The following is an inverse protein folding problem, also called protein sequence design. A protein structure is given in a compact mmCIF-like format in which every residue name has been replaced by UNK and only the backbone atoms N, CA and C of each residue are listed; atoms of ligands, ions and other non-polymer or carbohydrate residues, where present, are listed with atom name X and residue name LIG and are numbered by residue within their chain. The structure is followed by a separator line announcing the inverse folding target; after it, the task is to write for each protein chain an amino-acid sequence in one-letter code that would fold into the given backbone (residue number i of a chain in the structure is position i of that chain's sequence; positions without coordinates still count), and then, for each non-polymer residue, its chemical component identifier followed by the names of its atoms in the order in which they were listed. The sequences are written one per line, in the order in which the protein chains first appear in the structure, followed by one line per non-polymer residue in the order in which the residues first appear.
data_IF_703635018936
#
_entry.id   IF_703635018936
#
_cell.length_a   1.000
_cell.length_b   1.000
_cell.length_c   1.000
_cell.angle_alpha   90.00
_cell.angle_beta   90.00
_cell.angle_gamma   90.00
#
_symmetry.space_group_name_H-M   'P 1'
#
loop_
_entity.id
_entity.type
_entity.pdbx_description
1 polymer ?
#
# COMPACT_ATOMS: atom_id res chain seq x y z
N UNK A 1 40.79 71.38 10.04
CA UNK A 1 40.06 70.85 11.56
C UNK A 1 41.16 69.15 11.75
N UNK A 2 42.12 69.58 12.67
CA UNK A 2 42.64 68.55 12.79
C UNK A 2 42.02 67.35 13.78
N UNK A 3 41.41 66.11 13.55
CA UNK A 3 41.03 65.50 14.12
C UNK A 3 41.57 64.98 15.43
N UNK A 4 40.83 64.78 16.79
CA UNK A 4 41.84 64.65 17.82
C UNK A 4 42.00 63.15 18.13
N UNK A 5 43.09 62.51 18.41
CA UNK A 5 44.18 61.40 17.86
C UNK A 5 43.20 60.67 18.78
N UNK A 6 42.35 61.24 20.10
CA UNK A 6 41.67 60.37 20.82
C UNK A 6 40.48 59.50 20.05
N UNK A 7 40.03 60.18 18.97
CA UNK A 7 38.77 59.91 18.54
C UNK A 7 38.98 58.29 17.49
N UNK A 8 40.51 58.67 16.59
CA UNK A 8 40.58 57.81 15.24
C UNK A 8 41.01 56.33 17.07
N UNK A 9 41.60 56.78 17.74
CA UNK A 9 41.47 55.36 18.97
C UNK A 9 40.41 54.91 19.27
N UNK A 10 39.80 55.72 19.44
CA UNK A 10 38.23 55.06 20.21
C UNK A 10 37.36 54.49 18.49
N UNK A 11 37.52 54.79 17.46
CA UNK A 11 36.46 54.15 16.70
C UNK A 11 37.53 53.05 15.99
N UNK A 12 38.78 53.57 15.90
CA UNK A 12 39.83 51.32 16.18
C UNK A 12 39.24 50.56 16.76
N UNK A 13 39.39 51.00 18.34
CA UNK A 13 39.06 50.22 19.50
C UNK A 13 37.37 49.22 19.34
N UNK A 14 36.72 50.39 18.72
CA UNK A 14 35.51 49.85 18.12
C UNK A 14 35.31 48.66 16.94
N UNK A 15 35.80 48.87 16.07
CA UNK A 15 36.29 48.11 14.99
C UNK A 15 36.89 46.73 15.18
N UNK A 16 37.57 46.78 16.53
CA UNK A 16 38.27 45.50 17.02
C UNK A 16 37.52 44.66 17.73
N UNK A 17 37.13 45.12 18.36
CA UNK A 17 35.78 44.41 19.21
C UNK A 17 34.53 43.80 18.22
N UNK A 18 33.98 44.23 17.25
CA UNK A 18 33.38 44.25 16.49
C UNK A 18 33.58 42.96 15.72
N UNK A 19 35.02 42.49 15.21
CA UNK A 19 36.21 41.93 14.50
C UNK A 19 36.12 40.24 15.54
N UNK A 20 36.47 40.99 16.37
CA UNK A 20 36.54 39.97 17.73
C UNK A 20 35.40 39.00 18.09
N UNK A 21 34.15 39.83 18.06
CA UNK A 21 33.39 39.33 18.06
C UNK A 21 32.42 38.54 17.14
N UNK A 22 32.54 39.31 15.77
CA UNK A 22 32.27 38.26 14.52
C UNK A 22 33.34 37.34 14.27
N UNK A 23 34.26 36.98 15.07
CA UNK A 23 35.31 35.76 14.91
C UNK A 23 35.09 34.85 16.33
N UNK A 24 34.68 35.27 16.76
CA UNK A 24 34.00 34.63 18.47
C UNK A 24 32.79 33.55 17.95
N UNK A 25 31.93 34.41 17.29
CA UNK A 25 30.80 33.66 16.88
C UNK A 25 31.34 32.75 15.37
N UNK A 26 32.17 32.85 14.83
CA UNK A 26 32.48 31.79 13.83
C UNK A 26 33.17 30.08 14.30
N UNK A 27 33.64 30.48 15.59
CA UNK A 27 34.33 29.26 16.04
C UNK A 27 33.31 28.96 17.30
N UNK A 28 32.37 29.09 17.37
CA UNK A 28 31.13 28.10 18.52
C UNK A 28 30.55 27.24 17.41
N UNK A 29 30.12 27.44 16.28
CA UNK A 29 29.52 26.56 15.14
C UNK A 29 29.96 25.21 15.17
N UNK A 30 28.91 24.29 15.94
CA UNK A 30 29.37 22.97 16.05
C UNK A 30 28.33 22.88 14.96
N UNK A 31 28.98 22.11 13.61
CA UNK A 31 28.67 21.78 12.64
C UNK A 31 27.97 19.93 12.57
N UNK A 32 26.83 19.73 13.58
CA UNK A 32 26.36 18.35 13.80
C UNK A 32 26.13 18.41 12.92
N UNK A 33 26.75 16.93 11.97
CA UNK A 33 26.39 17.03 10.66
C UNK A 33 25.29 15.65 10.97
N UNK A 34 23.81 16.25 11.02
CA UNK A 34 22.86 15.13 10.95
C UNK A 34 22.78 13.92 10.57
N UNK A 35 22.80 12.65 10.68
CA UNK A 35 23.42 11.48 9.85
C UNK A 35 21.62 11.71 8.84
N UNK A 36 22.06 11.57 7.57
CA UNK A 36 20.96 11.93 6.82
C UNK A 36 20.68 10.30 6.04
N UNK A 37 19.53 10.33 6.71
CA UNK A 37 18.40 8.99 6.52
C UNK A 37 16.93 9.27 6.62
N UNK A 38 16.50 9.36 5.33
CA UNK A 38 15.14 10.10 5.16
C UNK A 38 13.63 9.67 5.96
N UNK A 39 13.93 10.00 7.57
CA UNK A 39 13.09 9.71 8.17
C UNK A 39 12.47 11.51 8.74
N UNK A 40 11.16 11.40 8.93
CA UNK A 40 10.45 12.38 9.14
C UNK A 40 10.35 12.91 10.30
N UNK A 41 10.67 14.19 10.56
CA UNK A 41 10.74 14.33 12.51
C UNK A 41 9.29 13.89 13.23
N UNK A 42 9.76 13.34 14.65
CA UNK A 42 8.25 13.60 15.13
C UNK A 42 7.76 14.40 15.57
N UNK A 43 6.71 14.12 15.93
CA UNK A 43 5.51 15.67 16.09
C UNK A 43 5.80 15.61 17.48
N UNK A 44 6.53 17.48 17.82
CA UNK A 44 6.21 17.73 18.94
C UNK A 44 5.32 19.12 19.20
N UNK A 45 5.60 20.02 20.12
CA UNK A 45 4.98 21.64 20.28
C UNK A 45 4.95 22.23 19.05
N UNK A 46 5.95 22.07 18.59
CA UNK A 46 5.99 23.06 16.98
C UNK A 46 5.83 22.31 16.09
N UNK A 47 5.70 20.96 15.76
CA UNK A 47 5.70 20.54 14.54
C UNK A 47 4.41 19.00 14.59
N UNK A 48 3.77 19.51 13.38
CA UNK A 48 2.80 18.45 13.40
C UNK A 48 3.00 16.72 12.23
N UNK A 49 2.01 16.02 12.72
CA UNK A 49 2.64 14.48 12.19
C UNK A 49 2.78 14.55 10.64
N UNK A 50 3.83 14.16 10.37
CA UNK A 50 3.63 14.42 8.66
C UNK A 50 3.06 13.02 8.32
N UNK A 51 2.34 13.33 7.07
CA UNK A 51 1.35 12.52 6.65
C UNK A 51 1.41 12.82 5.30
N UNK A 52 1.62 11.49 4.42
CA UNK A 52 1.39 11.47 3.05
C UNK A 52 -0.36 11.14 2.57
N UNK A 53 -0.58 11.96 1.61
CA UNK A 53 -2.23 12.51 1.17
C UNK A 53 -1.89 11.82 -0.62
N UNK A 54 -2.97 10.68 -0.50
CA UNK A 54 -3.47 10.34 -1.72
C UNK A 54 -4.87 11.00 -1.92
N UNK A 55 -4.88 11.72 -2.90
CA UNK A 55 -6.74 12.50 -3.55
C UNK A 55 -7.16 11.79 -4.66
N UNK A 56 -7.93 10.79 -4.26
CA UNK A 56 -8.93 10.57 -6.10
C UNK A 56 -9.73 11.52 -6.16
N UNK A 57 -9.66 11.95 -7.23
CA UNK A 57 -11.09 12.89 -7.87
C UNK A 57 -11.57 12.63 -9.41
N UNK A 58 -12.66 12.37 -8.77
CA UNK A 58 -13.32 11.80 -10.12
C UNK A 58 -14.91 12.83 -10.48
N UNK A 59 -14.88 13.76 -11.60
CA UNK A 59 -15.77 14.95 -11.71
C UNK A 59 -16.57 13.94 -13.19
N UNK A 60 -18.16 13.98 -13.33
CA UNK A 60 -18.79 13.46 -14.61
C UNK A 60 -19.13 14.83 -14.78
N UNK A 61 -19.29 14.87 -16.24
CA UNK A 61 -19.85 16.28 -16.63
C UNK A 61 -21.15 16.02 -16.73
N UNK A 62 -22.06 16.76 -16.29
CA UNK A 62 -24.32 16.31 -16.59
C UNK A 62 -24.34 17.26 -17.91
N UNK A 63 -24.93 16.70 -18.76
CA UNK A 63 -25.73 17.30 -20.09
C UNK A 63 -27.23 17.95 -19.72
N UNK A 64 -27.48 18.98 -18.89
CA UNK A 64 -28.64 20.09 -18.48
C UNK A 64 -28.73 21.32 -18.94
N UNK A 65 -29.55 21.81 -19.45
CA UNK A 65 -29.24 23.16 -19.81
C UNK A 65 -28.74 24.20 -19.60
N UNK A 66 -27.93 23.96 -18.08
CA UNK A 66 -26.64 24.91 -17.42
C UNK A 66 -25.44 23.59 -17.02
N UNK A 67 -24.09 23.87 -17.56
CA UNK A 67 -23.31 22.88 -17.18
C UNK A 67 -23.07 22.90 -16.04
N UNK A 68 -23.65 21.70 -15.20
CA UNK A 68 -22.99 21.07 -13.99
C UNK A 68 -22.44 19.82 -13.91
N UNK A 69 -21.08 19.96 -13.05
CA UNK A 69 -20.30 18.73 -12.94
C UNK A 69 -20.41 18.30 -11.75
N UNK A 70 -20.75 17.06 -11.42
CA UNK A 70 -20.78 16.54 -10.30
C UNK A 70 -19.67 15.79 -10.07
N UNK A 71 -18.53 16.13 -8.50
CA UNK A 71 -17.35 15.52 -8.82
C UNK A 71 -17.90 14.50 -6.83
N UNK A 72 -17.07 13.67 -6.93
CA UNK A 72 -16.28 13.04 -6.00
C UNK A 72 -15.31 13.00 -5.29
N UNK A 73 -14.82 13.44 -4.61
CA UNK A 73 -13.45 13.55 -3.64
C UNK A 73 -13.21 12.31 -2.54
N UNK A 74 -12.04 11.31 -2.61
CA UNK A 74 -11.69 10.56 -2.10
C UNK A 74 -10.09 11.16 -1.33
N UNK A 75 -10.37 10.75 -0.08
CA UNK A 75 -8.64 11.55 0.69
C UNK A 75 -8.38 10.28 1.36
N UNK A 76 -7.33 10.08 1.08
CA UNK A 76 -6.24 8.67 2.05
C UNK A 76 -5.19 9.82 2.83
N UNK A 77 -5.67 9.46 4.02
CA UNK A 77 -4.39 10.15 5.05
C UNK A 77 -3.57 9.08 5.48
N UNK A 78 -2.17 8.81 5.53
CA UNK A 78 -1.26 8.10 5.88
C UNK A 78 -0.14 8.91 6.52
N UNK A 79 -0.28 8.66 8.16
CA UNK A 79 0.91 9.14 9.11
C UNK A 79 2.34 8.30 8.82
N UNK A 80 3.26 9.33 8.60
CA UNK A 80 4.83 8.45 8.37
C UNK A 80 4.88 7.83 9.69
N UNK A 81 5.83 7.48 9.79
CA UNK A 81 6.80 6.53 10.56
C UNK A 81 7.89 7.62 10.63
N UNK A 82 8.37 7.41 12.26
CA UNK A 82 9.45 8.60 12.96
C UNK A 82 10.60 7.88 13.12
N UNK A 83 10.52 6.64 12.50
CA UNK A 83 11.39 6.01 13.09
C UNK A 83 11.93 4.78 11.83
N UNK A 84 13.47 4.51 11.34
CA UNK A 84 14.14 3.96 9.90
C UNK A 84 13.46 2.39 10.30
N UNK A 85 13.54 2.26 11.76
CA UNK A 85 13.50 0.32 11.56
C UNK A 85 11.80 0.01 11.06
N UNK A 86 11.29 0.72 10.95
CA UNK A 86 9.88 0.50 10.53
C UNK A 86 9.98 0.48 9.28
N UNK A 87 11.00 0.94 8.35
CA UNK A 87 10.91 0.71 6.90
C UNK A 87 11.85 -0.60 6.64
N UNK A 88 12.96 -0.79 7.26
CA UNK A 88 14.13 -1.45 6.99
C UNK A 88 13.71 -3.00 7.57
N UNK A 89 12.72 -3.36 8.77
CA UNK A 89 12.25 -4.37 9.43
C UNK A 89 10.62 -4.81 8.71
N UNK A 90 9.96 -4.93 7.31
CA UNK A 90 9.12 -4.98 7.02
C UNK A 90 8.29 -6.48 7.74
N UNK A 91 8.79 -7.47 8.18
CA UNK A 91 8.46 -8.44 8.73
C UNK A 91 7.95 -7.93 10.12
N UNK A 92 8.43 -7.27 11.03
CA UNK A 92 8.14 -6.71 12.61
C UNK A 92 7.13 -5.88 12.75
N UNK A 93 6.56 -5.26 11.23
CA UNK A 93 5.09 -4.78 11.59
C UNK A 93 4.34 -5.30 11.14
N UNK A 94 4.67 -6.10 10.18
CA UNK A 94 2.95 -7.35 9.85
C UNK A 94 2.70 -8.23 11.11
N UNK A 95 3.49 -8.44 12.13
CA UNK A 95 4.04 -8.62 13.59
C UNK A 95 2.61 -8.04 14.35
N UNK A 96 3.02 -6.61 14.27
CA UNK A 96 2.65 -6.09 15.45
C UNK A 96 1.34 -4.90 14.76
N UNK A 97 1.40 -5.42 13.54
CA UNK A 97 -0.16 -4.58 13.14
C UNK A 97 -1.57 -6.12 13.00
N UNK A 98 -0.86 -7.37 13.10
CA UNK A 98 -1.78 -8.23 13.30
C UNK A 98 -2.15 -8.40 14.93
N UNK A 99 -1.35 -7.91 15.57
CA UNK A 99 -1.47 -7.74 17.04
C UNK A 99 -2.37 -6.75 17.60
N UNK A 100 -2.64 -5.68 16.74
CA UNK A 100 -3.44 -4.50 17.17
C UNK A 100 -4.88 -5.11 17.67
N UNK A 101 -4.88 -5.92 18.95
CA UNK A 101 -6.42 -5.49 19.36
C UNK A 101 -7.31 -3.97 19.81
N UNK A 102 -8.18 -4.25 18.66
CA UNK A 102 -9.21 -3.95 19.08
C UNK A 102 -10.28 -4.12 20.24
N UNK A 103 -9.67 -3.42 21.57
CA UNK A 103 -10.16 -3.84 22.48
C UNK A 103 -11.87 -3.57 22.73
N UNK A 104 -12.31 -5.15 22.73
CA UNK A 104 -14.17 -5.15 22.19
C UNK A 104 -14.58 -4.63 23.71
N UNK A 105 -15.72 -3.64 23.03
CA UNK A 105 -16.67 -3.51 24.55
C UNK A 105 -17.19 -4.16 25.35
N UNK A 106 -17.62 -4.56 26.32
CA UNK A 106 -17.65 -5.83 27.13
C UNK A 106 -19.14 -6.35 26.94
N UNK A 107 -19.71 -6.08 25.76
CA UNK A 107 -21.33 -6.14 26.07
C UNK A 107 -21.50 -6.96 24.76
N UNK A 108 -20.99 -6.70 23.46
CA UNK A 108 -21.91 -7.47 22.42
C UNK A 108 -21.24 -9.18 22.17
N UNK A 109 -22.11 -9.83 21.81
CA UNK A 109 -22.23 -11.60 21.39
C UNK A 109 -21.64 -11.51 20.31
N UNK A 110 -20.35 -11.90 19.79
CA UNK A 110 -20.42 -11.84 18.91
C UNK A 110 -18.75 -12.92 18.77
N UNK A 111 -18.69 -13.70 17.41
CA UNK A 111 -17.93 -14.24 17.77
C UNK A 111 -16.49 -14.70 17.57
N UNK A 112 -16.06 -16.36 18.50
CA UNK A 112 -14.25 -16.25 18.49
C UNK A 112 -13.61 -15.91 17.59
N UNK A 113 -13.05 -14.91 16.43
CA UNK A 113 -11.94 -15.10 15.59
C UNK A 113 -11.72 -13.10 14.98
N UNK A 114 -11.98 -12.76 16.25
CA UNK A 114 -11.25 -11.20 15.67
C UNK A 114 -9.53 -11.13 15.74
N UNK A 115 -9.15 -12.51 14.81
CA UNK A 115 -8.00 -11.67 14.45
C UNK A 115 -7.96 -10.45 13.84
N UNK A 116 -6.83 -9.74 13.66
CA UNK A 116 -6.85 -8.26 12.91
C UNK A 116 -7.00 -8.95 11.03
N UNK A 117 -8.25 -8.70 10.59
CA UNK A 117 -8.44 -9.05 9.37
C UNK A 117 -7.25 -9.13 8.48
N UNK A 118 -6.25 -9.46 8.36
CA UNK A 118 -6.03 -9.77 6.80
C UNK A 118 -6.79 -10.72 6.23
N UNK A 119 -7.34 -10.43 5.52
CA UNK A 119 -8.63 -10.42 4.49
C UNK A 119 -7.93 -12.01 3.62
N UNK A 120 -8.28 -13.10 4.66
CA UNK A 120 -8.17 -14.48 3.83
C UNK A 120 -8.12 -14.16 2.14
N UNK A 121 -7.40 -15.32 1.65
CA UNK A 121 -7.49 -15.34 0.30
C UNK A 121 -9.07 -16.38 -0.26
N UNK A 122 -9.63 -16.85 0.81
CA UNK A 122 -11.23 -17.16 0.92
C UNK A 122 -12.01 -16.22 0.79
N UNK A 123 -11.91 -14.59 1.65
CA UNK A 123 -12.58 -13.63 1.68
C UNK A 123 -12.30 -13.11 0.42
N UNK A 124 -10.89 -13.38 -0.59
CA UNK A 124 -10.82 -12.71 -1.58
C UNK A 124 -11.90 -13.01 -2.87
N UNK A 125 -11.82 -14.52 -2.91
CA UNK A 125 -12.39 -15.72 -3.71
C UNK A 125 -14.04 -14.98 -3.81
N UNK A 126 -14.88 -15.22 -2.45
CA UNK A 126 -16.14 -14.63 -2.42
C UNK A 126 -16.03 -13.45 -2.96
N UNK A 127 -15.73 -12.21 -2.30
CA UNK A 127 -15.05 -11.00 -3.68
C UNK A 127 -15.62 -11.39 -5.09
N UNK A 128 -14.37 -11.81 -5.66
CA UNK A 128 -14.54 -11.92 -7.10
C UNK A 128 -15.54 -12.92 -7.52
N UNK A 129 -16.12 -14.01 -6.57
CA UNK A 129 -17.52 -14.47 -7.12
C UNK A 129 -18.69 -13.02 -7.29
N UNK A 130 -18.70 -12.65 -6.41
CA UNK A 130 -19.35 -11.65 -6.22
C UNK A 130 -19.50 -10.85 -7.60
N UNK A 131 -18.31 -10.52 -7.88
CA UNK A 131 -17.88 -9.73 -8.92
C UNK A 131 -18.37 -9.89 -10.45
N UNK A 132 -18.28 -11.33 -10.38
CA UNK A 132 -18.51 -12.08 -11.69
C UNK A 132 -19.60 -13.17 -11.53
N UNK A 133 -20.67 -12.40 -10.76
CA UNK A 133 -22.14 -12.39 -10.43
C UNK A 133 -22.93 -12.35 -11.84
N UNK A 134 -22.42 -11.36 -12.44
CA UNK A 134 -23.08 -10.94 -13.53
C UNK A 134 -22.96 -11.98 -14.99
N UNK A 135 -22.18 -12.82 -15.10
CA UNK A 135 -22.00 -14.44 -15.88
C UNK A 135 -22.80 -15.39 -14.93
N UNK A 136 -23.53 -16.51 -15.37
CA UNK A 136 -24.70 -16.79 -14.67
C UNK A 136 -24.01 -17.85 -13.92
N UNK A 137 -22.95 -18.21 -13.52
CA UNK A 137 -21.95 -19.04 -12.27
C UNK A 137 -20.48 -18.02 -12.04
N UNK A 138 -20.49 -17.09 -11.33
CA UNK A 138 -19.60 -16.51 -10.54
C UNK A 138 -18.08 -17.28 -9.87
N UNK A 139 -18.30 -18.07 -9.37
CA UNK A 139 -18.07 -19.29 -8.88
C UNK A 139 -17.04 -20.19 -9.95
N UNK A 140 -17.96 -20.76 -11.08
CA UNK A 140 -17.42 -21.40 -11.98
C UNK A 140 -16.49 -20.91 -13.32
N UNK A 141 -16.88 -19.37 -13.50
CA UNK A 141 -15.67 -18.44 -13.94
C UNK A 141 -14.60 -18.21 -13.79
N UNK A 142 -14.62 -18.44 -11.81
CA UNK A 142 -13.19 -18.21 -11.13
C UNK A 142 -12.63 -19.25 -10.99
N UNK A 143 -13.00 -20.76 -11.01
CA UNK A 143 -12.55 -22.46 -11.08
C UNK A 143 -11.82 -22.14 -12.67
N UNK A 144 -12.50 -21.97 -13.41
CA UNK A 144 -12.05 -22.24 -14.85
C UNK A 144 -10.89 -20.75 -14.75
N UNK A 145 -10.61 -19.83 -14.37
CA UNK A 145 -9.36 -18.74 -14.13
C UNK A 145 -8.58 -19.36 -13.56
N UNK A 146 -8.59 -19.97 -12.61
CA UNK A 146 -7.58 -20.61 -11.61
C UNK A 146 -6.98 -21.89 -12.25
N UNK A 147 -7.71 -22.73 -12.89
CA UNK A 147 -7.50 -24.10 -14.07
C UNK A 147 -6.58 -23.32 -15.17
N UNK A 148 -7.01 -22.32 -16.20
CA UNK A 148 -5.96 -22.03 -16.84
C UNK A 148 -4.95 -21.25 -16.41
N UNK A 149 -4.57 -20.50 -15.20
CA UNK A 149 -3.66 -19.68 -14.83
C UNK A 149 -3.06 -20.67 -14.62
N UNK A 150 -3.41 -22.08 -13.94
CA UNK A 150 -2.67 -22.86 -14.02
C UNK A 150 -1.42 -23.69 -14.60
N UNK A 151 -2.89 -23.72 -15.91
CA UNK A 151 -2.06 -24.58 -16.96
C UNK A 151 -1.01 -24.14 -17.75
N UNK A 152 -1.32 -22.76 -17.57
CA UNK A 152 -0.34 -21.68 -18.59
C UNK A 152 0.20 -20.39 -17.42
N UNK A 153 1.26 -21.05 -16.72
CA UNK A 153 1.62 -19.72 -15.47
C UNK A 153 2.32 -18.74 -16.22
N UNK A 154 1.91 -18.05 -15.70
CA UNK A 154 2.26 -16.18 -15.83
C UNK A 154 3.92 -15.79 -16.09
N UNK A 155 5.04 -16.90 -15.84
CA UNK A 155 6.41 -17.24 -15.83
C UNK A 155 7.14 -16.23 -17.02
N UNK A 156 6.34 -16.40 -18.13
CA UNK A 156 7.23 -15.72 -19.61
C UNK A 156 6.51 -14.44 -18.99
N UNK A 157 6.00 -13.89 -18.28
CA UNK A 157 5.83 -12.09 -18.25
C UNK A 157 6.78 -11.82 -16.96
N UNK A 158 7.09 -11.16 -17.00
CA UNK A 158 7.71 -10.46 -15.78
C UNK A 158 7.14 -9.09 -15.78
N UNK A 159 6.28 -8.62 -15.83
CA UNK A 159 5.38 -7.63 -15.70
C UNK A 159 4.63 -7.83 -14.17
N UNK A 160 4.43 -6.77 -13.00
CA UNK A 160 3.79 -6.66 -11.85
C UNK A 160 2.49 -6.88 -12.28
N UNK A 161 1.48 -6.92 -13.22
CA UNK A 161 0.10 -7.64 -12.99
C UNK A 161 0.05 -9.13 -13.13
N UNK A 162 1.16 -9.46 -14.19
CA UNK A 162 0.83 -11.09 -14.35
C UNK A 162 1.82 -11.92 -13.13
N UNK A 163 2.84 -11.21 -12.00
CA UNK A 163 3.25 -11.75 -10.95
C UNK A 163 1.72 -11.53 -10.02
N UNK A 164 1.32 -10.14 -9.63
CA UNK A 164 0.32 -10.43 -9.22
C UNK A 164 -1.34 -11.13 -9.60
N UNK A 165 -1.53 -11.38 -10.70
CA UNK A 165 -2.31 -12.44 -11.64
C UNK A 165 -1.90 -13.86 -11.12
N UNK A 166 -0.47 -13.86 -11.30
CA UNK A 166 -0.19 -15.40 -10.78
C UNK A 166 -0.33 -15.41 -8.97
N UNK A 167 0.14 -14.87 -7.84
CA UNK A 167 -0.42 -15.15 -6.78
C UNK A 167 -1.61 -14.92 -6.24
N UNK A 168 -2.83 -14.49 -6.91
CA UNK A 168 -4.03 -14.29 -6.67
C UNK A 168 -4.59 -15.50 -7.45
N UNK A 169 -4.43 -15.88 -8.49
CA UNK A 169 -4.99 -17.10 -8.91
C UNK A 169 -4.03 -18.55 -8.99
N UNK A 170 -3.10 -18.52 -8.43
CA UNK A 170 -2.65 -19.91 -7.52
C UNK A 170 -2.81 -20.09 -6.09
N UNK A 171 -3.80 -20.54 -5.65
CA UNK A 171 -4.09 -20.96 -4.14
C UNK A 171 -2.99 -21.96 -3.50
N UNK A 172 -2.17 -22.58 -4.03
CA UNK A 172 -0.94 -23.18 -3.17
C UNK A 172 -0.11 -21.75 -2.66
N UNK A 173 0.37 -20.66 -3.29
CA UNK A 173 0.98 -19.78 -2.95
C UNK A 173 0.55 -19.17 -1.65
N UNK A 174 -0.42 -19.13 -0.95
CA UNK A 174 -0.29 -19.14 0.13
C UNK A 174 -1.07 -20.04 1.45
N UNK A 175 0.25 -19.93 2.50
CA UNK A 175 0.07 -21.54 3.37
C UNK A 175 -1.62 -20.97 4.54
N UNK A 176 -2.85 -21.18 4.28
CA UNK A 176 -3.74 -20.82 5.18
C UNK A 176 -4.81 -22.17 5.55
N UNK A 177 -5.04 -22.09 6.82
CA UNK A 177 -6.25 -23.45 6.69
C UNK A 177 -7.49 -23.05 5.59
N UNK A 178 -8.52 -24.17 5.48
CA UNK A 178 -9.26 -24.15 4.40
C UNK A 178 -10.74 -23.76 6.07
N UNK A 179 -10.90 -22.88 5.32
CA UNK A 179 -12.88 -22.40 6.16
C UNK A 179 -13.85 -23.17 6.06
N UNK A 180 -14.30 -23.43 4.80
CA UNK A 180 -15.04 -24.13 4.69
C UNK A 180 -14.73 -25.51 3.66
N UNK A 181 -15.67 -26.44 3.43
CA UNK A 181 -15.28 -27.83 2.40
C UNK A 181 -15.21 -27.19 0.70
N UNK A 182 -16.16 -25.54 0.98
CA UNK A 182 -15.80 -25.51 -0.25
C UNK A 182 -14.48 -24.74 -0.75
N UNK A 183 -14.02 -24.33 0.09
CA UNK A 183 -12.44 -24.01 -0.57
C UNK A 183 -11.43 -24.54 -1.10
N UNK A 184 -12.10 -25.95 -1.25
CA UNK A 184 -11.20 -26.94 -1.55
C UNK A 184 -11.46 -27.40 -3.18
N UNK A 185 -12.67 -26.35 -3.41
CA UNK A 185 -12.44 -26.35 -4.84
C UNK A 185 -11.55 -25.74 -5.71
N UNK A 186 -11.08 -24.75 -5.21
CA UNK A 186 -10.26 -23.93 -5.95
C UNK A 186 -8.74 -24.36 -6.01
N UNK A 187 -8.20 -25.38 -4.89
CA UNK A 187 -7.34 -26.05 -4.86
C UNK A 187 -7.41 -27.25 -6.07
N UNK A 188 -8.76 -27.91 -6.08
CA UNK A 188 -8.99 -29.03 -6.95
C UNK A 188 -8.66 -28.18 -8.73
N UNK A 189 -9.09 -27.11 -8.56
CA UNK A 189 -8.92 -26.69 -9.94
C UNK A 189 -7.80 -26.17 -10.10
N UNK A 190 -6.71 -25.06 -9.15
CA UNK A 190 -5.67 -25.68 -9.30
C UNK A 190 -4.40 -26.94 -10.14
N UNK A 191 -4.85 -27.91 -9.07
CA UNK A 191 -3.86 -29.08 -9.61
C UNK A 191 -5.05 -29.74 -11.03
N UNK A 192 -6.27 -29.23 -11.44
CA UNK A 192 -6.47 -29.70 -12.41
C UNK A 192 -5.88 -29.20 -13.86
N UNK A 193 -5.79 -27.96 -13.77
CA UNK A 193 -4.89 -27.31 -14.38
C UNK A 193 -3.22 -27.91 -14.86
N UNK A 194 -2.81 -27.70 -13.59
CA UNK A 194 -1.75 -28.59 -13.64
C UNK A 194 -1.23 -29.48 -14.83
N UNK A 195 -2.60 -30.50 -14.18
CA UNK A 195 -2.04 -31.94 -14.73
C UNK A 195 -2.59 -32.13 -16.21
N UNK A 196 -3.68 -31.51 -16.87
CA UNK A 196 -4.14 -31.23 -17.95
C UNK A 196 -4.36 -29.74 -18.80
N UNK A 197 -3.87 -28.87 -19.28
CA UNK A 197 -3.78 -27.92 -20.00
C UNK A 197 -4.84 -27.70 -20.68
N UNK A 198 -5.53 -28.78 -21.05
CA UNK A 198 -6.66 -28.82 -22.35
C UNK A 198 -8.19 -29.17 -21.43
N UNK A 199 -8.41 -29.61 -20.74
CA UNK A 199 -9.21 -29.94 -19.98
C UNK A 199 -10.47 -28.79 -19.27
N UNK A 200 -9.53 -27.94 -19.10
CA UNK A 200 -10.24 -26.37 -18.03
C UNK A 200 -11.84 -26.29 -18.68
N UNK A 201 -11.70 -26.17 -20.29
CA UNK A 201 -12.60 -25.34 -21.03
C UNK A 201 -13.51 -26.93 -20.50
N UNK A 202 -13.67 -27.69 -21.12
CA UNK A 202 -14.68 -29.38 -20.82
C UNK A 202 -15.06 -29.48 -19.03
N UNK A 203 -14.04 -28.95 -18.08
CA UNK A 203 -13.98 -28.92 -16.93
C UNK A 203 -15.26 -27.99 -16.17
N UNK A 204 -15.30 -26.70 -16.80
CA UNK A 204 -16.19 -25.78 -16.39
C UNK A 204 -16.85 -25.02 -17.41
N UNK A 205 -17.77 -25.69 -17.66
CA UNK A 205 -18.99 -25.81 -19.18
C UNK A 205 -19.73 -24.91 -18.48
N UNK A 206 -20.23 -24.60 -17.53
CA UNK A 206 -21.09 -23.30 -16.69
C UNK A 206 -20.19 -21.82 -17.16
N UNK A 207 -19.00 -21.55 -17.63
CA UNK A 207 -18.30 -20.40 -17.69
C UNK A 207 -18.20 -20.68 -19.20
N UNK A 208 -18.66 -19.96 -20.30
CA UNK A 208 -18.53 -19.70 -21.81
C UNK A 208 -17.54 -19.34 -22.00
N UNK A 209 -17.03 -17.72 -21.63
CA UNK A 209 -15.81 -17.10 -21.45
C UNK A 209 -14.75 -16.97 -20.49
N UNK A 210 -13.52 -17.12 -20.71
CA UNK A 210 -12.47 -16.87 -20.17
C UNK A 210 -12.03 -15.71 -19.25
N UNK A 211 -12.26 -15.06 -18.22
CA UNK A 211 -12.19 -14.21 -17.58
C UNK A 211 -10.15 -14.07 -17.81
N UNK A 212 -9.42 -14.44 -18.01
CA UNK A 212 -8.21 -14.13 -18.41
C UNK A 212 -7.80 -13.32 -19.84
N UNK A 213 -9.14 -13.97 -20.74
CA UNK A 213 -8.78 -13.33 -22.03
C UNK A 213 -8.96 -11.94 -21.75
N UNK A 214 -9.28 -11.12 -21.27
CA UNK A 214 -9.83 -9.69 -20.61
C UNK A 214 -8.74 -9.52 -20.39
N UNK A 215 -7.90 -9.97 -19.79
CA UNK A 215 -7.10 -9.16 -18.91
C UNK A 215 -5.36 -9.66 -19.58
N UNK A 216 -5.69 -10.53 -20.48
CA UNK A 216 -4.27 -11.20 -20.94
C UNK A 216 -4.44 -12.09 -22.26
N UNK A 217 -3.47 -11.56 -23.27
CA UNK A 217 -3.21 -12.04 -24.60
C UNK A 217 -2.70 -13.32 -24.03
N UNK A 218 -3.55 -14.41 -23.42
CA UNK A 218 -3.00 -15.73 -23.80
C UNK A 218 -3.90 -16.35 -25.33
N UNK A 219 -2.86 -16.43 -25.79
CA UNK A 219 -2.83 -17.25 -27.05
C UNK A 219 -1.85 -18.11 -27.44
#
# INVERSE_FOLDING_TARGET
MRIPRTFSLAVLCVYLHDIYAATLSQSSGWLTRDKRYLVFPPPGRDYTPTKVQLILGLGLPMEVDVSMIIGYVMKFNYVLPYNASYLTDPYVRYDRSINRHVEPDGNDASPPNAKAALMSRWEYYEILESVFESTRSGKACLLKAICEAAAVPFRRSHTLTAQLAHIFLTPSTTSEPFRNAFDQEYRAAEIAGQQDSNSCDDLFLECTESLLDYFTELK
#
